data_IF_176481228596
#
_entry.id   IF_176481228596
#
_cell.length_a   1.000
_cell.length_b   1.000
_cell.length_c   1.000
_cell.angle_alpha   90.00
_cell.angle_beta   90.00
_cell.angle_gamma   90.00
#
_symmetry.space_group_name_H-M   'P 1'
#
loop_
_entity.id
_entity.type
_entity.pdbx_description
1 polymer ?
#
# COMPACT_ATOMS: atom_id res chain seq x y z
N UNK A 1 -8.92 45.23 -24.70
CA UNK A 1 -9.98 44.84 -23.88
C UNK A 1 -10.22 42.57 -23.68
N UNK A 2 -10.27 42.51 -25.17
CA UNK A 2 -10.53 40.97 -25.09
C UNK A 2 -9.26 40.21 -24.72
N UNK A 3 -7.55 40.54 -25.14
CA UNK A 3 -6.87 39.61 -24.94
C UNK A 3 -6.26 40.06 -23.24
N UNK A 4 -6.94 41.06 -22.65
CA UNK A 4 -6.66 41.23 -21.48
C UNK A 4 -7.96 40.37 -20.44
N UNK A 5 -8.99 39.68 -21.10
CA UNK A 5 -10.08 39.15 -20.23
C UNK A 5 -9.55 37.85 -20.29
N UNK A 6 -8.95 36.95 -21.55
CA UNK A 6 -8.11 36.14 -22.19
C UNK A 6 -7.09 35.73 -21.52
N UNK A 7 -6.24 36.95 -20.87
CA UNK A 7 -5.13 36.39 -19.88
C UNK A 7 -5.78 36.39 -18.59
N UNK A 8 -6.77 36.88 -17.89
CA UNK A 8 -7.30 37.04 -16.36
C UNK A 8 -7.90 35.25 -16.47
N UNK A 9 -8.94 35.14 -17.68
CA UNK A 9 -9.37 33.70 -17.40
C UNK A 9 -8.03 32.73 -17.65
N UNK A 10 -7.06 32.67 -17.91
CA UNK A 10 -5.73 32.24 -18.07
C UNK A 10 -5.32 31.74 -16.57
N UNK A 11 -5.13 33.46 -15.77
CA UNK A 11 -4.67 33.58 -14.52
C UNK A 11 -5.22 32.64 -13.52
N UNK A 12 -6.37 32.69 -13.70
CA UNK A 12 -7.38 31.95 -12.79
C UNK A 12 -7.74 30.69 -12.63
N UNK A 13 -7.16 29.85 -14.10
CA UNK A 13 -6.95 28.74 -13.81
C UNK A 13 -5.67 28.04 -13.83
N UNK A 14 -4.54 29.32 -14.17
CA UNK A 14 -3.49 28.53 -13.40
C UNK A 14 -3.02 28.58 -11.80
N UNK A 15 -3.72 29.71 -11.15
CA UNK A 15 -4.50 29.78 -9.64
C UNK A 15 -5.18 28.69 -9.08
N UNK A 16 -5.65 27.75 -9.65
CA UNK A 16 -6.40 27.35 -9.15
C UNK A 16 -5.68 25.76 -9.44
N UNK A 17 -5.29 25.43 -10.54
CA UNK A 17 -4.00 24.22 -11.40
C UNK A 17 -3.61 23.32 -9.85
N UNK A 18 -2.75 24.58 -9.13
CA UNK A 18 -1.87 23.30 -8.34
C UNK A 18 -3.18 23.20 -7.01
N UNK A 19 -4.13 23.44 -6.33
CA UNK A 19 -5.03 23.23 -5.70
C UNK A 19 -5.43 22.02 -6.15
N UNK A 20 -6.15 22.28 -7.55
CA UNK A 20 -6.35 20.71 -7.99
C UNK A 20 -5.46 19.70 -7.56
N UNK A 21 -4.45 19.66 -8.15
CA UNK A 21 -3.64 19.32 -8.58
C UNK A 21 -3.44 18.47 -6.62
N UNK A 22 -3.04 19.09 -5.80
CA UNK A 22 -2.64 18.96 -4.81
C UNK A 22 -3.94 17.92 -3.69
N UNK A 23 -5.45 18.31 -4.24
CA UNK A 23 -6.11 17.59 -3.85
C UNK A 23 -6.48 16.33 -4.43
N UNK A 24 -6.08 16.07 -5.55
CA UNK A 24 -6.00 14.72 -6.36
C UNK A 24 -5.11 13.59 -6.06
N UNK A 25 -3.57 14.67 -5.61
CA UNK A 25 -2.71 13.30 -4.89
C UNK A 25 -3.28 12.92 -3.43
N UNK A 26 -3.52 13.76 -2.74
CA UNK A 26 -4.02 13.67 -1.71
C UNK A 26 -4.77 12.65 -1.60
N UNK A 27 -6.32 12.85 -2.39
CA UNK A 27 -7.07 11.79 -2.51
C UNK A 27 -6.99 10.44 -2.92
N UNK A 28 -5.77 10.37 -3.99
CA UNK A 28 -5.16 9.22 -4.70
C UNK A 28 -4.43 8.07 -3.41
N UNK A 29 -3.86 9.00 -2.82
CA UNK A 29 -2.92 8.93 -1.61
C UNK A 29 -3.96 8.60 -0.13
N UNK A 30 -4.69 8.73 0.13
CA UNK A 30 -5.70 8.56 0.86
C UNK A 30 -6.41 7.10 0.57
N UNK A 31 -6.61 7.39 -0.90
CA UNK A 31 -7.44 5.85 -1.08
C UNK A 31 -6.61 4.63 -1.19
N UNK A 32 -5.90 4.48 -1.37
CA UNK A 32 -4.38 3.73 -1.59
C UNK A 32 -3.98 3.57 0.00
N UNK A 33 -3.89 4.32 0.58
CA UNK A 33 -3.55 4.07 2.20
C UNK A 33 -4.65 3.30 3.08
N UNK A 34 -5.90 3.70 2.59
CA UNK A 34 -7.11 2.75 2.77
C UNK A 34 -7.38 1.26 2.30
N UNK A 35 -6.80 0.96 1.02
CA UNK A 35 -6.71 -0.32 0.56
C UNK A 35 -5.63 -0.83 1.12
N UNK A 36 -4.59 -0.70 1.36
CA UNK A 36 -3.27 -0.91 2.30
C UNK A 36 -3.60 -1.37 3.49
N UNK A 37 -4.10 -0.56 4.29
CA UNK A 37 -4.86 -1.30 5.47
C UNK A 37 -5.70 -2.09 5.84
N UNK A 38 -6.38 -2.10 4.68
CA UNK A 38 -7.26 -3.54 4.57
C UNK A 38 -7.00 -4.64 4.44
N UNK A 39 -5.88 -4.76 2.99
CA UNK A 39 -5.19 -5.75 2.90
C UNK A 39 -4.19 -6.12 4.11
N UNK A 40 -3.59 -5.61 5.01
CA UNK A 40 -2.70 -5.99 5.57
C UNK A 40 -3.33 -6.29 6.74
N UNK A 41 -4.30 -5.75 7.37
CA UNK A 41 -5.08 -6.26 8.33
C UNK A 41 -5.59 -7.56 7.83
N UNK A 42 -6.59 -8.34 7.14
CA UNK A 42 -6.77 -9.51 6.54
C UNK A 42 -5.26 -10.33 5.98
N UNK A 43 -4.71 -10.03 5.76
CA UNK A 43 -2.72 -10.64 5.27
C UNK A 43 -2.63 -11.21 7.13
N UNK A 44 -2.58 -10.22 8.02
CA UNK A 44 -2.50 -10.66 9.39
C UNK A 44 -3.69 -11.84 10.48
N UNK A 45 -4.69 -11.16 9.76
CA UNK A 45 -6.09 -12.14 10.72
C UNK A 45 -5.45 -13.69 9.90
N UNK A 46 -5.04 -13.80 8.60
CA UNK A 46 -4.85 -14.72 7.75
C UNK A 46 -3.73 -16.01 8.45
N UNK A 47 -2.57 -14.97 8.26
CA UNK A 47 -1.01 -15.75 9.53
C UNK A 47 -1.24 -16.07 10.57
N UNK A 48 -2.41 -15.30 11.14
CA UNK A 48 -2.77 -15.51 13.11
C UNK A 48 -3.63 -17.52 12.67
N UNK A 49 -4.14 -17.00 12.18
CA UNK A 49 -5.39 -18.50 11.66
C UNK A 49 -4.65 -19.43 10.79
N UNK A 50 -4.04 -19.51 10.50
CA UNK A 50 -2.60 -20.29 9.80
C UNK A 50 -1.73 -20.67 11.08
N UNK A 51 -1.98 -19.91 12.55
CA UNK A 51 -0.86 -20.32 13.61
C UNK A 51 0.66 -19.64 12.98
N UNK A 52 0.81 -18.80 12.19
CA UNK A 52 2.35 -17.87 11.89
C UNK A 52 2.19 -17.05 12.56
N UNK A 53 1.27 -16.14 13.35
CA UNK A 53 1.10 -14.87 14.06
C UNK A 53 0.51 -15.24 15.39
N UNK A 54 0.40 -14.55 16.75
CA UNK A 54 -0.04 -14.89 17.57
C UNK A 54 -1.55 -14.65 17.82
N UNK A 55 -2.20 -15.39 18.41
CA UNK A 55 -3.52 -15.49 18.20
C UNK A 55 -4.44 -14.45 18.99
N UNK A 56 -3.48 -13.22 19.27
CA UNK A 56 -4.10 -11.98 19.96
C UNK A 56 -4.73 -11.73 18.34
N UNK A 57 -4.39 -11.59 17.38
CA UNK A 57 -4.67 -10.97 15.89
C UNK A 57 -5.75 -11.45 15.26
N UNK A 58 -6.31 -12.62 16.10
CA UNK A 58 -8.08 -13.64 15.76
C UNK A 58 -9.25 -12.85 16.50
N UNK A 59 -8.68 -12.10 17.21
CA UNK A 59 -10.11 -11.32 18.23
C UNK A 59 -10.95 -10.21 16.35
N UNK A 60 -11.86 -11.12 16.56
CA UNK A 60 -12.48 -10.45 15.46
C UNK A 60 -13.74 -9.66 16.32
N UNK A 61 -14.20 -8.32 15.70
CA UNK A 61 -15.70 -7.51 16.47
C UNK A 61 -16.40 -8.29 15.62
N UNK A 62 -18.09 -8.11 16.32
CA UNK A 62 -19.50 -8.92 15.80
C UNK A 62 -19.69 -8.57 14.32
N UNK A 63 -19.17 -7.65 13.62
CA UNK A 63 -18.74 -7.63 12.50
C UNK A 63 -18.16 -8.16 11.85
N UNK A 64 -17.56 -8.68 12.31
CA UNK A 64 -16.21 -9.62 11.79
C UNK A 64 -14.92 -8.49 10.98
N UNK A 65 -14.50 -7.54 11.47
CA UNK A 65 -13.42 -6.65 11.46
C UNK A 65 -12.19 -6.78 12.58
N UNK A 66 -11.12 -7.68 11.91
CA UNK A 66 -10.19 -7.92 13.00
C UNK A 66 -9.37 -6.62 13.80
N UNK A 67 -10.20 -6.13 14.23
CA UNK A 67 -10.15 -4.80 14.84
C UNK A 67 -8.13 -4.74 15.73
N UNK A 68 -8.01 -5.55 16.07
CA UNK A 68 -6.83 -5.85 16.96
C UNK A 68 -5.36 -5.70 15.67
N UNK A 69 -5.52 -6.23 14.67
CA UNK A 69 -4.78 -6.54 13.38
C UNK A 69 -4.95 -4.50 12.89
N UNK A 70 -6.14 -4.41 12.54
CA UNK A 70 -6.34 -2.87 11.95
C UNK A 70 -5.74 -1.55 13.01
N UNK A 71 -5.63 -1.81 14.55
CA UNK A 71 -5.24 -0.63 15.37
C UNK A 71 -3.38 -1.44 15.04
N UNK A 72 -2.95 -2.75 15.23
CA UNK A 72 -1.49 -2.62 14.93
C UNK A 72 -1.25 -1.85 13.36
N UNK A 73 -1.94 -2.47 12.49
CA UNK A 73 -1.30 -1.65 11.59
C UNK A 73 -1.17 0.20 11.32
N UNK A 74 -2.38 0.01 11.86
CA UNK A 74 -2.92 2.52 12.22
C UNK A 74 -1.30 2.86 12.87
N UNK A 75 -1.21 1.85 13.97
CA UNK A 75 0.05 2.27 14.71
C UNK A 75 1.05 2.32 13.97
N UNK A 76 1.25 1.59 13.18
CA UNK A 76 3.50 2.02 11.89
C UNK A 76 2.51 3.32 11.44
N UNK A 77 1.49 3.64 10.77
CA UNK A 77 0.78 4.77 10.13
C UNK A 77 0.95 5.96 10.62
N UNK A 78 0.89 6.13 12.12
CA UNK A 78 1.29 7.25 13.09
C UNK A 78 2.87 7.09 13.28
N UNK A 79 3.73 5.88 12.78
CA UNK A 79 5.42 6.35 12.93
C UNK A 79 5.76 7.24 11.75
N UNK A 80 4.45 7.21 10.71
CA UNK A 80 4.69 8.31 9.21
C UNK A 80 4.86 9.64 9.82
N UNK A 81 4.14 10.24 10.57
CA UNK A 81 4.35 11.34 11.39
C UNK A 81 5.77 11.79 11.63
N UNK A 82 6.29 11.24 12.15
CA UNK A 82 7.81 11.45 12.16
C UNK A 82 8.53 12.32 11.53
N UNK A 83 8.11 11.91 10.12
CA UNK A 83 8.87 12.82 8.62
C UNK A 83 8.06 13.95 8.96
N UNK A 84 7.11 14.15 9.62
CA UNK A 84 6.39 15.93 9.49
C UNK A 84 7.41 16.49 10.29
N UNK A 85 7.87 15.93 11.38
CA UNK A 85 8.99 16.88 12.16
C UNK A 85 9.54 17.87 11.43
N UNK A 86 10.23 19.08 11.99
CA UNK A 86 10.39 20.10 11.33
C UNK A 86 12.51 19.99 11.41
N UNK A 87 12.87 20.35 10.07
CA UNK A 87 13.79 19.85 9.77
C UNK A 87 14.59 18.66 9.50
N UNK A 88 14.46 17.63 8.95
CA UNK A 88 14.41 16.81 8.35
C UNK A 88 13.18 15.79 7.36
N UNK A 89 12.09 16.61 6.94
CA UNK A 89 10.87 16.18 5.91
C UNK A 89 11.17 15.35 5.07
N UNK A 90 12.52 15.16 4.39
CA UNK A 90 13.33 14.13 3.30
C UNK A 90 13.63 13.00 3.93
N UNK A 91 14.56 13.14 4.90
CA UNK A 91 15.08 12.00 5.43
C UNK A 91 15.23 10.53 5.92
N UNK A 92 13.66 11.16 6.71
CA UNK A 92 12.67 10.13 7.25
C UNK A 92 11.77 9.13 6.48
N UNK A 93 10.95 10.23 5.40
CA UNK A 93 10.79 9.99 4.41
C UNK A 93 11.49 9.07 3.16
N UNK A 94 12.60 9.46 3.24
CA UNK A 94 13.49 8.30 2.09
C UNK A 94 13.95 6.97 3.19
N UNK A 95 14.57 6.62 4.47
CA UNK A 95 14.22 5.69 5.09
C UNK A 95 12.94 4.65 4.98
N UNK A 96 11.87 4.73 4.79
CA UNK A 96 10.46 4.59 4.68
C UNK A 96 10.72 3.75 3.27
N UNK A 97 10.57 4.61 2.43
CA UNK A 97 10.64 4.72 0.58
C UNK A 97 11.80 3.18 0.37
N UNK A 98 13.15 3.68 0.74
CA UNK A 98 14.53 2.72 1.10
C UNK A 98 13.88 1.27 1.72
N UNK A 99 13.07 1.06 3.07
CA UNK A 99 12.36 -0.03 3.30
C UNK A 99 11.46 -0.97 2.51
N UNK A 100 10.84 0.13 2.02
CA UNK A 100 9.35 -0.22 1.10
C UNK A 100 10.25 -0.99 0.19
N UNK A 101 11.05 -0.55 -0.78
CA UNK A 101 12.01 -1.12 -1.99
C UNK A 101 12.48 -2.33 -2.00
N UNK A 102 13.01 -2.15 -0.59
CA UNK A 102 13.81 -3.67 -0.13
C UNK A 102 12.69 -5.03 -0.28
N UNK A 103 11.75 -4.73 0.69
CA UNK A 103 10.43 -5.49 0.88
C UNK A 103 9.62 -5.74 -0.28
N UNK A 104 9.86 -4.79 -1.53
CA UNK A 104 9.25 -5.08 -2.53
C UNK A 104 10.03 -5.91 -3.52
N UNK A 105 11.60 -6.00 -3.41
CA UNK A 105 12.22 -6.65 -4.13
C UNK A 105 12.30 -8.08 -3.41
N UNK A 106 12.10 -8.65 -2.14
CA UNK A 106 12.16 -9.66 -1.60
C UNK A 106 10.65 -10.52 -1.86
N UNK A 107 9.95 -9.61 -1.95
CA UNK A 107 8.07 -10.32 -2.20
C UNK A 107 8.57 -11.00 -3.37
N UNK A 108 8.64 -9.85 -4.46
CA UNK A 108 9.34 -10.50 -6.25
C UNK A 108 9.76 -11.41 -6.32
N UNK A 109 11.15 -11.34 -5.41
CA UNK A 109 12.19 -12.48 -5.48
C UNK A 109 11.37 -14.12 -5.38
N UNK A 110 10.60 -14.00 -3.60
CA UNK A 110 9.67 -14.85 -3.17
C UNK A 110 8.86 -15.22 -4.65
N UNK A 111 8.20 -14.33 -5.12
CA UNK A 111 7.28 -15.09 -6.18
C UNK A 111 7.58 -15.57 -7.26
N UNK A 112 8.83 -15.11 -7.15
CA UNK A 112 9.67 -15.87 -8.99
C UNK A 112 9.78 -17.15 -8.61
N UNK A 113 10.53 -17.20 -7.12
CA UNK A 113 11.09 -18.48 -6.95
C UNK A 113 9.81 -19.66 -6.62
N UNK A 114 8.90 -19.22 -5.84
CA UNK A 114 7.58 -19.74 -5.84
C UNK A 114 7.30 -20.37 -7.11
N UNK A 115 7.23 -19.57 -8.20
CA UNK A 115 6.63 -19.83 -9.68
C UNK A 115 7.35 -20.72 -10.37
N UNK A 116 8.84 -20.64 -9.88
CA UNK A 116 10.04 -21.42 -10.67
C UNK A 116 9.81 -22.97 -9.94
N UNK A 117 9.58 -23.31 -8.82
CA UNK A 117 9.04 -24.42 -7.92
C UNK A 117 7.86 -25.24 -8.66
N UNK A 118 6.95 -24.50 -8.28
CA UNK A 118 5.70 -24.63 -8.81
C UNK A 118 6.01 -25.33 -10.29
N UNK A 119 6.82 -25.06 -11.24
CA UNK A 119 7.02 -25.30 -12.56
C UNK A 119 7.55 -26.59 -12.90
N UNK A 120 8.45 -26.64 -11.91
CA UNK A 120 9.45 -27.72 -11.95
C UNK A 120 8.47 -28.70 -11.33
N UNK A 121 7.68 -28.74 -10.26
CA UNK A 121 6.62 -29.99 -9.49
C UNK A 121 5.74 -30.20 -11.21
N UNK A 122 4.99 -29.22 -11.60
CA UNK A 122 3.90 -29.62 -12.82
C UNK A 122 4.73 -30.47 -13.65
N UNK A 123 6.07 -30.08 -13.99
CA UNK A 123 6.97 -30.97 -14.80
C UNK A 123 6.98 -32.81 -14.37
N UNK A 124 7.43 -32.39 -12.75
CA UNK A 124 7.31 -34.18 -12.34
C UNK A 124 6.12 -34.65 -12.56
N UNK A 125 5.14 -34.52 -11.88
CA UNK A 125 3.81 -34.55 -12.04
C UNK A 125 2.92 -34.88 -13.39
N UNK A 126 3.47 -34.60 -14.45
CA UNK A 126 3.33 -34.75 -15.88
C UNK A 126 2.20 -33.67 -15.97
N UNK A 127 1.80 -32.76 -15.31
CA UNK A 127 0.87 -31.90 -15.09
C UNK A 127 0.74 -31.17 -16.46
N UNK A 128 0.01 -30.87 -17.33
CA UNK A 128 0.75 -29.40 -18.21
C UNK A 128 -0.40 -28.96 -18.07
N UNK A 129 0.27 -27.37 -18.28
CA UNK A 129 -0.27 -25.75 -17.74
C UNK A 129 -1.18 -25.73 -18.72
N UNK A 130 -1.99 -26.74 -19.33
CA UNK A 130 -3.65 -26.23 -20.64
C UNK A 130 -4.52 -27.18 -19.51
N UNK A 131 -4.28 -28.00 -18.77
CA UNK A 131 -5.20 -29.23 -18.14
C UNK A 131 -5.63 -27.88 -16.51
N UNK A 132 -4.98 -27.11 -16.33
CA UNK A 132 -5.28 -26.41 -15.11
C UNK A 132 -6.00 -24.50 -15.83
N UNK A 133 -6.58 -24.84 -16.70
CA UNK A 133 -7.06 -23.30 -17.34
C UNK A 133 -8.56 -23.76 -17.65
#
# INVERSE_FOLDING_TARGET
SFIYCSQESICDCYQALPSIINAAILTSAWSSGCADLFVSSRTLYGLAARGHAPKIFLKTRKDGLPWVSVIFCGAFSLLSFMAASKGEEGTVFGYFSNMTAICGMISWTCILWTSLRWHKGLKVHGIYRKTLA
#
